data_IF_614654045103
#
_entry.id   IF_614654045103
#
_cell.length_a   1.000
_cell.length_b   1.000
_cell.length_c   1.000
_cell.angle_alpha   90.00
_cell.angle_beta   90.00
_cell.angle_gamma   90.00
#
_symmetry.space_group_name_H-M   'P 1'
#
loop_
_entity.id
_entity.type
_entity.pdbx_description
1 polymer ?
#
# COMPACT_ATOMS: atom_id res chain seq x y z
N UNK A 1 -17.72 22.23 -3.84
CA UNK A 1 -17.45 21.21 -2.76
C UNK A 1 -17.60 21.06 -1.39
N UNK A 2 -18.25 21.12 -0.91
CA UNK A 2 -17.93 21.77 0.61
C UNK A 2 -18.22 20.20 1.74
N UNK A 3 -16.39 20.23 1.92
CA UNK A 3 -16.26 19.23 2.62
C UNK A 3 -16.69 19.81 4.05
N UNK A 4 -17.92 18.47 4.41
CA UNK A 4 -18.15 18.65 5.88
C UNK A 4 -17.14 18.16 7.01
N UNK A 5 -16.59 19.34 7.59
CA UNK A 5 -16.27 19.86 8.33
C UNK A 5 -16.61 18.93 9.83
N UNK A 6 -16.75 17.56 9.53
CA UNK A 6 -17.69 17.12 10.48
C UNK A 6 -16.40 16.64 11.84
N UNK A 7 -16.11 17.60 12.50
CA UNK A 7 -15.47 17.83 13.68
C UNK A 7 -15.56 16.67 15.22
N UNK A 8 -15.37 15.43 14.59
CA UNK A 8 -15.29 14.25 15.66
C UNK A 8 -13.96 14.78 16.69
N UNK A 9 -14.44 15.28 17.30
CA UNK A 9 -13.60 15.63 18.41
C UNK A 9 -13.02 14.77 19.41
N UNK A 10 -11.11 14.91 19.55
CA UNK A 10 -10.89 14.45 21.07
C UNK A 10 -10.61 12.82 20.41
N UNK A 11 -9.27 13.31 21.22
CA UNK A 11 -8.37 11.92 21.56
C UNK A 11 -7.47 10.74 20.45
N UNK A 12 -6.17 11.59 20.15
CA UNK A 12 -5.57 10.04 19.85
C UNK A 12 -4.12 10.21 20.60
N UNK A 13 -4.65 9.67 21.77
CA UNK A 13 -3.56 9.21 22.23
C UNK A 13 -3.35 7.52 22.80
N UNK A 14 -2.42 7.32 21.85
CA UNK A 14 -2.52 5.25 22.15
C UNK A 14 -3.39 4.48 21.85
N UNK A 15 -3.46 4.28 20.96
CA UNK A 15 -4.18 2.75 20.44
C UNK A 15 -2.82 1.81 19.60
N UNK A 16 -3.12 0.66 20.45
CA UNK A 16 -1.57 -0.50 19.93
C UNK A 16 -2.32 -1.11 18.84
N UNK A 17 -2.43 -0.48 17.73
CA UNK A 17 -2.92 -1.63 16.70
C UNK A 17 -2.91 -0.22 15.25
N UNK A 18 -1.51 0.61 15.39
CA UNK A 18 -1.16 1.69 14.13
C UNK A 18 -0.26 1.08 13.57
N UNK A 19 0.69 -0.16 13.12
CA UNK A 19 1.17 -0.57 12.39
C UNK A 19 0.84 -1.11 11.03
N UNK A 20 -0.83 -1.57 11.11
CA UNK A 20 -1.49 -2.19 10.20
C UNK A 20 -2.16 -0.96 9.63
N UNK A 21 -2.90 -0.16 10.22
CA UNK A 21 -3.84 0.83 9.90
C UNK A 21 -2.60 1.74 8.22
N UNK A 22 -1.40 2.03 9.46
CA UNK A 22 -0.24 2.66 8.85
C UNK A 22 1.07 2.28 7.53
N UNK A 23 0.83 0.88 7.43
CA UNK A 23 0.90 0.20 6.04
C UNK A 23 -0.18 0.20 5.29
N UNK A 24 -1.30 0.05 5.45
CA UNK A 24 -2.15 0.89 4.54
C UNK A 24 -2.66 2.26 3.68
N UNK A 25 -2.06 2.64 5.13
CA UNK A 25 -1.74 4.41 4.43
C UNK A 25 -0.34 4.17 3.31
N UNK A 26 0.49 3.64 3.24
CA UNK A 26 1.72 3.58 2.36
C UNK A 26 1.21 3.12 0.95
N UNK A 27 -0.19 2.32 0.85
CA UNK A 27 -0.20 1.73 -0.35
C UNK A 27 -1.22 2.81 -1.08
N UNK A 28 -1.74 3.87 -0.28
CA UNK A 28 -2.75 4.51 -0.95
C UNK A 28 -1.91 6.05 -1.19
N UNK A 29 -0.58 6.04 -0.78
CA UNK A 29 0.01 7.27 -1.18
C UNK A 29 0.53 7.11 -2.88
N UNK A 30 0.61 6.61 -3.29
CA UNK A 30 1.05 6.59 -4.68
C UNK A 30 -0.40 7.31 -5.43
N UNK A 31 -1.94 6.75 -5.28
CA UNK A 31 -2.74 7.40 -5.91
C UNK A 31 -3.35 8.71 -5.41
N UNK A 32 -2.26 9.15 -3.99
CA UNK A 32 -2.43 10.55 -3.21
C UNK A 32 -1.31 11.42 -4.80
N UNK A 33 -0.08 11.72 -5.10
CA UNK A 33 0.62 11.77 -5.28
C UNK A 33 -0.15 12.03 -6.65
N UNK A 34 -0.65 11.19 -7.82
CA UNK A 34 -1.33 10.65 -8.80
C UNK A 34 -2.52 12.01 -8.92
N UNK A 35 -3.08 12.01 -7.80
CA UNK A 35 -4.39 12.77 -7.67
C UNK A 35 -3.72 14.44 -7.62
N UNK A 36 -3.04 14.37 -6.99
CA UNK A 36 -1.65 15.77 -6.99
C UNK A 36 -1.49 16.11 -8.41
N UNK A 37 -0.54 15.50 -8.71
CA UNK A 37 0.02 16.02 -9.76
C UNK A 37 -1.32 15.95 -11.01
N UNK A 38 -2.01 15.24 -10.92
CA UNK A 38 -3.14 15.24 -12.16
C UNK A 38 -3.94 16.96 -11.56
N UNK A 39 -4.22 17.14 -10.60
CA UNK A 39 -4.84 18.71 -10.18
C UNK A 39 -3.99 19.41 -10.33
N UNK A 40 -2.65 19.61 -10.32
CA UNK A 40 -1.59 20.83 -10.01
C UNK A 40 -1.27 20.73 -12.02
N UNK A 41 -1.20 19.85 -12.57
CA UNK A 41 -1.81 20.04 -13.91
C UNK A 41 -2.66 20.85 -14.46
N UNK A 42 -3.63 20.62 -14.10
CA UNK A 42 -5.00 21.39 -14.50
C UNK A 42 -5.05 23.07 -13.87
N UNK A 43 -4.52 23.40 -12.45
CA UNK A 43 -4.86 24.21 -11.82
C UNK A 43 -3.21 24.42 -11.20
N UNK A 44 -2.30 25.20 -10.96
CA UNK A 44 -1.48 25.48 -10.69
C UNK A 44 -1.82 26.33 -9.43
N UNK A 45 -2.30 25.48 -8.34
CA UNK A 45 -2.88 25.90 -6.77
C UNK A 45 -2.72 24.60 -5.94
N UNK A 46 -1.94 24.56 -5.04
CA UNK A 46 -1.62 23.87 -4.30
C UNK A 46 -2.47 23.02 -3.19
N UNK A 47 -3.08 24.33 -2.74
CA UNK A 47 -4.36 24.13 -1.75
C UNK A 47 -5.93 23.22 -2.59
N UNK A 48 -6.23 23.71 -3.53
CA UNK A 48 -7.08 23.34 -4.98
C UNK A 48 -6.87 21.75 -5.10
N UNK A 49 -5.21 21.60 -5.40
CA UNK A 49 -5.05 20.54 -5.76
C UNK A 49 -5.34 19.19 -4.22
N UNK A 50 -5.06 19.70 -3.18
CA UNK A 50 -5.00 18.94 -1.68
C UNK A 50 -6.72 18.75 -1.74
N UNK A 51 -7.46 20.01 -1.99
CA UNK A 51 -8.97 19.69 -1.79
C UNK A 51 -9.60 18.84 -2.72
N UNK A 52 -9.19 18.65 -4.05
CA UNK A 52 -9.25 17.74 -4.86
C UNK A 52 -9.27 16.26 -4.76
N UNK A 53 -7.76 16.12 -4.54
CA UNK A 53 -7.44 15.12 -3.66
C UNK A 53 -7.99 14.36 -2.36
N UNK A 54 -8.05 15.26 -1.56
CA UNK A 54 -9.17 14.96 -0.18
C UNK A 54 -10.75 14.61 -0.69
N UNK A 55 -11.10 15.15 -1.78
CA UNK A 55 -12.68 14.26 -2.23
C UNK A 55 -12.67 13.33 -2.96
N UNK A 56 -11.35 12.94 -3.86
CA UNK A 56 -11.34 11.39 -4.39
C UNK A 56 -11.11 10.12 -3.62
N UNK A 57 -10.12 10.61 -2.27
CA UNK A 57 -9.85 9.74 -1.28
C UNK A 57 -10.75 9.19 -0.57
N UNK A 58 -10.87 8.08 -0.22
CA UNK A 58 -11.95 7.80 0.55
C UNK A 58 -11.08 6.90 2.21
N UNK A 59 -10.23 5.99 1.54
CA UNK A 59 -9.26 5.34 2.80
C UNK A 59 -8.51 6.36 4.11
N UNK A 60 -7.75 5.75 5.02
CA UNK A 60 -6.85 6.83 5.43
C UNK A 60 -6.35 8.02 6.22
N UNK A 61 -6.07 7.55 4.46
CA UNK A 61 -5.14 8.74 3.72
C UNK A 61 -6.18 9.96 3.61
N UNK A 62 -7.34 9.81 3.14
CA UNK A 62 -8.19 10.28 3.05
C UNK A 62 -8.94 11.10 4.01
N UNK A 63 -8.77 10.44 4.76
CA UNK A 63 -9.28 10.94 6.50
C UNK A 63 -8.65 11.85 6.64
N UNK A 64 -7.57 11.81 6.53
CA UNK A 64 -6.03 12.52 7.56
C UNK A 64 -6.14 13.83 6.19
N UNK A 65 -6.56 13.99 5.03
CA UNK A 65 -6.20 14.73 4.35
C UNK A 65 -7.23 15.79 4.79
N UNK A 66 -8.27 15.32 4.58
CA UNK A 66 -9.93 15.82 4.67
C UNK A 66 -9.80 16.63 5.98
N UNK A 67 -9.21 16.30 7.42
CA UNK A 67 -9.00 16.53 8.61
C UNK A 67 -8.05 17.89 8.26
N UNK A 68 -6.93 18.12 7.55
CA UNK A 68 -5.87 19.11 6.96
C UNK A 68 -6.43 20.27 6.33
N UNK A 69 -7.08 19.61 5.47
CA UNK A 69 -8.23 20.83 4.34
C UNK A 69 -9.14 21.79 5.24
N UNK A 70 -9.82 21.07 6.45
CA UNK A 70 -10.55 21.67 7.44
C UNK A 70 -9.72 22.50 8.08
N UNK A 71 -8.39 22.07 8.97
CA UNK A 71 -7.84 23.37 9.91
C UNK A 71 -7.27 24.28 8.95
N UNK A 72 -6.71 23.63 7.61
CA UNK A 72 -6.63 25.05 6.33
C UNK A 72 -8.03 26.39 6.19
N UNK A 73 -9.42 25.54 6.12
CA UNK A 73 -10.26 26.43 6.04
C UNK A 73 -10.42 26.82 7.49
N UNK A 74 -10.09 26.75 8.65
CA UNK A 74 -10.96 26.79 10.19
C UNK A 74 -9.07 28.02 10.34
N UNK A 75 -8.32 27.86 9.60
CA UNK A 75 -7.65 28.92 9.56
C UNK A 75 -6.70 28.75 10.59
N UNK A 76 -6.25 27.07 11.34
CA UNK A 76 -5.52 27.05 11.69
C UNK A 76 -3.86 26.65 11.50
N UNK A 77 -3.75 26.54 9.82
CA UNK A 77 -2.89 26.03 9.17
C UNK A 77 -2.55 27.69 7.99
N UNK A 78 -1.23 28.14 7.76
CA UNK A 78 -1.28 29.22 6.94
C UNK A 78 -0.98 29.01 5.31
N UNK A 79 -0.47 27.82 4.89
CA UNK A 79 -0.42 27.12 3.63
C UNK A 79 -0.66 26.22 3.51
N UNK A 80 -0.90 25.39 2.18
CA UNK A 80 -0.65 24.51 1.57
C UNK A 80 0.34 23.48 1.49
N UNK A 81 1.54 24.51 1.98
CA UNK A 81 2.43 23.63 2.10
C UNK A 81 3.18 23.14 3.18
N UNK A 82 2.47 23.53 4.39
CA UNK A 82 2.47 23.12 5.38
C UNK A 82 2.05 21.87 5.67
N UNK A 83 0.91 22.06 5.28
CA UNK A 83 0.45 20.22 4.92
C UNK A 83 0.92 19.22 4.45
N UNK A 84 1.79 19.81 3.14
CA UNK A 84 2.55 18.48 2.54
C UNK A 84 3.66 18.57 3.08
N UNK A 85 4.62 19.41 4.13
CA UNK A 85 5.14 19.14 5.30
C UNK A 85 5.19 17.94 6.12
N UNK A 86 3.77 18.16 6.69
CA UNK A 86 3.36 17.42 7.83
C UNK A 86 3.15 15.96 7.29
N UNK A 87 2.72 15.59 6.00
CA UNK A 87 2.42 14.71 4.83
C UNK A 87 4.26 13.93 5.22
N UNK A 88 4.92 15.02 4.60
CA UNK A 88 6.10 13.90 4.56
C UNK A 88 6.47 13.40 6.34
N UNK A 89 6.69 14.21 6.95
CA UNK A 89 7.37 13.90 8.69
C UNK A 89 6.23 12.69 9.03
N UNK A 90 4.82 12.47 8.63
CA UNK A 90 4.39 11.46 9.20
C UNK A 90 4.59 9.99 8.24
N UNK A 91 4.69 9.96 6.78
CA UNK A 91 4.95 8.80 6.02
C UNK A 91 6.40 8.77 5.23
N UNK A 92 7.23 9.78 5.29
CA UNK A 92 8.45 10.35 4.45
C UNK A 92 9.37 8.76 5.17
N UNK A 93 9.45 8.84 6.87
CA UNK A 93 10.24 7.65 7.05
C UNK A 93 10.12 6.31 6.95
N UNK A 94 8.93 5.59 6.43
CA UNK A 94 8.19 4.52 6.10
C UNK A 94 8.35 4.17 4.38
N UNK A 95 8.04 5.08 3.27
CA UNK A 95 7.98 5.47 2.12
C UNK A 95 8.54 6.26 1.97
N UNK A 96 10.37 5.92 1.00
CA UNK A 96 10.99 7.70 0.97
C UNK A 96 10.87 8.06 -0.11
N UNK A 97 10.24 6.87 -1.12
CA UNK A 97 9.73 7.44 -2.44
C UNK A 97 8.51 8.80 -2.77
N UNK A 98 7.62 8.56 -1.45
CA UNK A 98 6.91 9.44 -1.33
C UNK A 98 7.28 10.86 -0.95
N UNK A 99 8.28 10.55 0.07
CA UNK A 99 9.03 11.73 0.35
C UNK A 99 9.46 12.48 -1.05
N UNK A 100 10.20 11.99 -1.67
CA UNK A 100 10.71 11.87 -2.75
C UNK A 100 9.91 13.07 -3.58
N UNK A 101 8.74 12.77 -4.25
CA UNK A 101 7.64 12.98 -5.00
C UNK A 101 7.23 14.06 -4.24
N UNK A 102 6.75 14.48 -2.65
CA UNK A 102 6.07 15.43 -2.53
C UNK A 102 6.73 16.23 -2.69
N UNK A 103 8.21 16.45 -2.50
CA UNK A 103 9.48 17.98 -2.22
C UNK A 103 9.27 18.07 -3.92
N UNK A 104 9.66 17.04 -4.89
CA UNK A 104 9.48 17.23 -6.29
C UNK A 104 7.96 18.30 -6.85
N UNK A 105 7.11 17.90 -5.95
CA UNK A 105 5.68 18.47 -6.18
C UNK A 105 5.72 20.15 -5.21
N UNK A 106 6.21 20.64 -4.67
CA UNK A 106 6.07 21.27 -3.75
C UNK A 106 7.38 22.19 -4.85
N UNK A 107 8.44 21.74 -5.04
CA UNK A 107 9.26 22.66 -6.00
C UNK A 107 8.97 22.92 -7.07
N UNK A 108 7.95 21.83 -8.10
CA UNK A 108 6.92 22.54 -9.37
C UNK A 108 5.81 23.38 -9.02
N UNK A 109 5.45 23.61 -8.06
CA UNK A 109 4.62 24.96 -7.52
C UNK A 109 5.45 26.50 -7.41
N UNK A 110 6.65 26.67 -7.24
CA UNK A 110 7.55 27.79 -6.84
C UNK A 110 8.06 27.91 -8.58
N UNK A 111 8.24 26.86 -9.31
CA UNK A 111 8.29 27.10 -10.30
C UNK A 111 7.63 27.85 -11.53
N UNK A 112 7.76 28.95 -11.90
CA UNK A 112 7.06 29.80 -12.73
C UNK A 112 6.94 29.26 -14.26
N UNK A 113 7.59 28.39 -14.84
CA UNK A 113 7.29 28.45 -15.87
C UNK A 113 7.11 26.69 -16.31
N UNK A 114 5.78 26.83 -17.19
CA UNK A 114 5.00 25.75 -17.75
C UNK A 114 5.72 24.34 -17.82
N UNK A 115 6.76 25.03 -18.94
CA UNK A 115 7.44 23.58 -19.68
C UNK A 115 8.30 22.79 -18.43
N UNK A 116 9.23 23.73 -17.56
CA UNK A 116 9.71 22.88 -16.34
C UNK A 116 9.02 22.41 -15.35
N UNK A 117 7.88 22.50 -14.92
CA UNK A 117 6.77 22.71 -14.00
C UNK A 117 6.19 21.22 -14.45
N UNK A 118 6.32 20.77 -15.16
CA UNK A 118 5.82 19.68 -16.01
C UNK A 118 6.51 18.28 -16.20
N UNK A 119 7.09 19.02 -16.33
CA UNK A 119 8.86 17.54 -16.03
C UNK A 119 9.00 17.54 -14.46
N UNK A 120 9.02 18.45 -14.33
CA UNK A 120 9.45 18.44 -12.50
C UNK A 120 8.03 17.36 -12.01
N UNK A 121 6.72 17.95 -12.54
CA UNK A 121 5.45 17.06 -11.83
C UNK A 121 5.63 15.43 -12.73
N UNK A 122 5.85 15.37 -13.69
CA UNK A 122 6.51 14.05 -14.39
C UNK A 122 7.41 12.94 -13.53
N UNK A 123 8.92 13.69 -13.09
CA UNK A 123 9.67 13.19 -12.45
C UNK A 123 9.27 12.99 -11.06
N UNK A 124 8.59 13.72 -10.16
CA UNK A 124 7.57 12.95 -9.29
C UNK A 124 6.68 12.07 -9.02
N UNK A 125 5.78 12.06 -10.42
CA UNK A 125 4.85 10.74 -10.86
C UNK A 125 5.88 9.65 -11.03
N UNK A 126 7.11 9.73 -11.57
CA UNK A 126 7.84 8.93 -11.69
C UNK A 126 8.40 8.27 -10.67
N UNK A 127 9.07 8.91 -9.83
CA UNK A 127 9.13 8.63 -8.31
C UNK A 127 8.78 7.58 -7.47
N UNK A 128 7.24 8.28 -7.33
CA UNK A 128 6.19 7.24 -6.40
C UNK A 128 5.80 6.08 -7.33
N UNK A 129 6.03 5.64 -9.07
CA UNK A 129 5.61 5.00 -9.37
C UNK A 129 6.66 3.44 -9.50
N UNK A 130 7.64 4.10 -9.52
CA UNK A 130 9.09 3.65 -9.13
C UNK A 130 9.05 2.50 -7.79
N UNK A 131 8.56 3.60 -7.13
CA UNK A 131 8.48 2.89 -5.33
C UNK A 131 7.50 1.83 -5.46
N UNK A 132 5.79 2.07 -5.90
CA UNK A 132 4.92 1.19 -5.85
C UNK A 132 5.48 -0.07 -6.88
N UNK A 133 5.96 0.19 -8.35
CA UNK A 133 6.66 -1.19 -8.71
C UNK A 133 7.71 -1.88 -8.16
N UNK A 134 8.55 -1.39 -7.70
CA UNK A 134 9.82 -1.88 -6.50
C UNK A 134 9.22 -2.86 -5.37
N UNK A 135 7.95 -2.05 -4.70
CA UNK A 135 7.36 -2.70 -3.54
C UNK A 135 6.51 -3.51 -4.15
N UNK A 136 5.87 -4.02 -5.25
CA UNK A 136 5.47 -5.18 -5.93
C UNK A 136 6.47 -6.25 -6.11
N UNK A 137 7.83 -5.61 -6.85
CA UNK A 137 8.79 -6.70 -7.18
C UNK A 137 9.03 -7.15 -5.52
N UNK A 138 9.51 -6.89 -4.94
CA UNK A 138 10.41 -7.28 -3.23
C UNK A 138 8.93 -8.17 -2.94
N UNK A 139 7.74 -7.31 -3.22
CA UNK A 139 6.58 -8.87 -2.66
C UNK A 139 6.69 -9.88 -3.46
N UNK A 140 7.14 -9.72 -4.62
CA UNK A 140 7.36 -10.77 -5.68
C UNK A 140 8.10 -12.17 -4.78
N UNK A 141 9.12 -11.79 -5.30
CA UNK A 141 10.54 -12.07 -4.42
C UNK A 141 9.96 -12.88 -2.98
N UNK A 142 9.46 -12.25 -2.45
CA UNK A 142 9.42 -12.62 -0.66
C UNK A 142 8.13 -13.71 -0.71
N UNK A 143 7.18 -13.55 -1.87
CA UNK A 143 6.24 -14.84 -2.01
C UNK A 143 6.78 -16.14 -2.90
N UNK A 144 7.68 -15.74 -3.62
CA UNK A 144 8.49 -16.94 -4.44
C UNK A 144 9.39 -17.84 -3.45
N UNK A 145 10.14 -16.79 -2.60
CA UNK A 145 11.34 -18.16 -1.66
C UNK A 145 9.96 -18.73 -0.83
N UNK A 146 9.15 -18.07 -0.01
CA UNK A 146 7.99 -18.55 0.93
C UNK A 146 7.52 -19.90 0.48
N UNK A 147 6.92 -19.99 -0.81
CA UNK A 147 6.62 -20.71 -1.93
C UNK A 147 7.83 -21.57 -1.78
N UNK A 148 8.56 -21.86 -2.59
CA UNK A 148 10.39 -22.69 -2.55
C UNK A 148 10.02 -23.63 -1.41
N UNK A 149 10.13 -22.79 -0.08
CA UNK A 149 10.16 -23.22 1.04
C UNK A 149 9.31 -24.37 1.44
N UNK A 150 8.16 -23.72 1.47
CA UNK A 150 6.75 -24.54 1.53
C UNK A 150 7.31 -25.96 0.42
N UNK A 151 7.29 -25.84 -0.70
CA UNK A 151 7.85 -26.99 -1.76
C UNK A 151 8.68 -28.02 -1.38
N UNK A 152 9.53 -27.51 -0.96
CA UNK A 152 11.16 -28.02 -0.68
C UNK A 152 11.04 -28.92 0.74
N UNK A 153 10.33 -28.50 1.93
CA UNK A 153 10.30 -29.01 2.96
C UNK A 153 8.43 -29.85 3.30
N UNK A 154 7.82 -29.72 2.35
CA UNK A 154 6.43 -30.06 2.49
C UNK A 154 6.08 -30.88 1.27
N UNK A 155 6.96 -31.07 -0.35
CA UNK A 155 6.33 -31.53 -1.11
C UNK A 155 7.79 -33.05 -1.39
N UNK A 156 8.59 -31.98 -1.30
CA UNK A 156 10.17 -32.96 -1.65
C UNK A 156 10.73 -33.77 -0.53
N UNK A 157 10.92 -33.23 1.05
CA UNK A 157 10.94 -34.01 1.81
C UNK A 157 10.63 -35.16 2.43
N UNK A 158 8.92 -34.85 2.25
CA UNK A 158 8.42 -36.09 2.31
C UNK A 158 8.11 -37.25 1.11
N UNK A 159 8.35 -36.60 0.39
CA UNK A 159 8.63 -37.47 -1.01
C UNK A 159 9.98 -38.12 -0.87
N UNK A 160 11.29 -37.93 -0.52
CA UNK A 160 12.45 -38.13 -0.34
C UNK A 160 12.38 -39.73 0.80
N UNK A 161 12.03 -39.27 2.07
CA UNK A 161 11.98 -39.82 3.31
C UNK A 161 11.23 -41.16 3.05
N UNK A 162 9.82 -41.07 2.09
CA UNK A 162 9.01 -42.13 1.84
C UNK A 162 9.57 -43.55 0.45
N UNK A 163 10.47 -42.71 -0.67
CA UNK A 163 11.26 -43.46 -1.45
C UNK A 163 12.38 -44.30 -0.06
N UNK A 164 13.08 -43.87 0.78
CA UNK A 164 14.20 -44.69 2.15
C UNK A 164 13.66 -45.07 2.52
N UNK A 165 12.24 -45.21 2.70
CA UNK A 165 11.30 -46.24 3.90
C UNK A 165 11.70 -47.62 3.44
N UNK A 166 11.83 -48.11 2.74
CA UNK A 166 12.07 -49.50 2.46
C UNK A 166 13.78 -49.61 2.90
N UNK A 167 14.78 -48.98 2.36
CA UNK A 167 16.15 -48.95 2.89
C UNK A 167 16.36 -49.20 4.05
N UNK A 168 15.78 -47.99 4.55
CA UNK A 168 15.76 -48.29 6.56
C UNK A 168 15.09 -49.50 6.88
N UNK A 169 14.04 -49.77 6.12
CA UNK A 169 13.16 -51.18 7.00
C UNK A 169 14.16 -52.35 7.09
N UNK A 170 14.95 -52.74 5.98
CA UNK A 170 15.81 -53.42 5.82
C UNK A 170 17.08 -53.77 6.73
N UNK A 171 17.38 -52.50 7.48
CA UNK A 171 17.90 -52.06 8.29
C UNK A 171 17.80 -52.69 9.74
N UNK A 172 16.51 -52.96 9.83
CA UNK A 172 15.93 -53.37 10.85
C UNK A 172 15.29 -52.06 12.57
N UNK A 173 15.72 -51.02 11.61
CA UNK A 173 15.26 -49.85 12.39
C UNK A 173 14.18 -49.13 12.11
N UNK A 174 12.75 -49.05 12.44
CA UNK A 174 12.22 -48.52 12.44
C UNK A 174 10.79 -49.15 11.57
N UNK A 175 9.94 -49.58 12.05
CA UNK A 175 8.76 -50.09 11.48
C UNK A 175 7.65 -49.48 11.87
N UNK A 176 6.57 -49.04 12.13
CA UNK A 176 5.24 -48.21 12.66
C UNK A 176 5.20 -46.77 12.81
N UNK A 177 6.64 -46.67 13.83
CA UNK A 177 7.11 -45.01 14.56
C UNK A 177 7.27 -44.03 12.86
N UNK A 178 8.11 -44.90 11.94
CA UNK A 178 8.39 -44.05 10.63
C UNK A 178 7.45 -43.76 9.70
N UNK A 179 6.61 -44.29 9.42
CA UNK A 179 4.97 -44.31 8.73
C UNK A 179 4.41 -43.48 9.51
N UNK A 180 4.23 -43.54 10.79
CA UNK A 180 3.69 -41.79 11.50
C UNK A 180 3.93 -41.27 11.24
N UNK A 181 5.13 -40.81 11.25
CA UNK A 181 6.31 -39.35 11.13
C UNK A 181 5.76 -38.85 9.67
N UNK A 182 6.26 -39.96 8.80
CA UNK A 182 6.16 -39.57 7.36
C UNK A 182 4.65 -39.00 7.00
N UNK A 183 3.28 -39.85 7.39
CA UNK A 183 2.66 -39.93 7.24
C UNK A 183 1.43 -38.71 8.07
N UNK A 184 1.57 -38.33 8.93
CA UNK A 184 1.13 -37.17 10.11
C UNK A 184 2.05 -36.20 10.27
N UNK A 185 3.21 -36.48 10.36
CA UNK A 185 4.00 -34.96 11.40
C UNK A 185 4.36 -34.34 9.69
N UNK A 186 4.28 -34.93 8.88
CA UNK A 186 4.65 -34.22 7.33
C UNK A 186 4.05 -33.20 6.61
N UNK A 187 2.61 -33.64 6.62
CA UNK A 187 1.22 -33.04 6.02
C UNK A 187 0.84 -31.93 7.36
N UNK A 188 0.79 -32.28 8.41
CA UNK A 188 0.43 -31.23 9.42
C UNK A 188 1.44 -30.02 9.50
N UNK A 189 2.73 -30.44 9.17
CA UNK A 189 4.17 -29.15 9.33
C UNK A 189 3.81 -28.18 8.07
N UNK A 190 3.78 -28.75 6.67
CA UNK A 190 2.94 -27.86 5.75
C UNK A 190 2.07 -27.02 5.69
N UNK A 191 0.79 -27.85 6.53
CA UNK A 191 -0.26 -27.08 6.73
C UNK A 191 0.03 -25.91 7.43
N UNK A 192 0.68 -26.04 8.41
CA UNK A 192 0.62 -24.69 9.81
C UNK A 192 2.20 -24.25 8.66
N UNK A 193 2.85 -24.27 7.84
CA UNK A 193 3.68 -23.49 7.22
C UNK A 193 2.64 -22.62 5.89
N UNK A 194 1.97 -23.50 5.42
CA UNK A 194 0.67 -23.18 4.09
C UNK A 194 -0.17 -21.56 5.51
N UNK A 195 -0.17 -22.03 6.25
CA UNK A 195 -1.51 -21.33 6.91
C UNK A 195 -0.61 -20.05 7.31
N UNK A 196 1.18 -20.33 7.45
CA UNK A 196 1.72 -19.14 8.16
C UNK A 196 1.94 -17.92 6.84
N UNK A 197 1.84 -18.68 5.87
CA UNK A 197 2.32 -17.85 4.55
C UNK A 197 1.31 -17.28 3.51
N UNK A 198 0.05 -18.11 4.29
CA UNK A 198 -1.74 -17.39 3.42
C UNK A 198 -1.83 -15.44 4.42
N UNK A 199 -1.24 -15.96 6.24
CA UNK A 199 -0.96 -14.66 6.09
C UNK A 199 -0.37 -13.62 5.77
N UNK A 200 0.33 -13.65 5.04
CA UNK A 200 1.41 -12.45 4.04
C UNK A 200 0.69 -11.63 3.18
N UNK A 201 -1.01 -11.76 3.34
CA UNK A 201 -1.53 -11.26 2.06
C UNK A 201 -1.37 -9.20 2.30
N UNK A 202 -0.74 -9.05 1.11
CA UNK A 202 -0.87 -7.89 1.05
C UNK A 202 -2.28 -7.05 0.97
N UNK A 203 -1.96 -5.68 1.57
CA UNK A 203 -3.22 -5.17 1.72
C UNK A 203 -3.42 -4.18 0.43
N UNK A 204 -3.99 -4.90 -1.09
CA UNK A 204 -4.72 -4.48 -2.08
C UNK A 204 -4.90 -3.09 -2.31
N UNK A 205 -3.86 -2.23 -2.98
CA UNK A 205 -4.12 -0.99 -3.76
C UNK A 205 -5.34 -0.60 -3.32
N UNK A 206 -5.72 0.57 -2.85
CA UNK A 206 -7.53 0.52 -3.46
C UNK A 206 -7.66 1.02 -4.35
N UNK A 207 -8.81 0.23 -4.95
CA UNK A 207 -9.35 0.63 -6.31
C UNK A 207 -9.66 1.81 -7.11
N UNK A 208 -8.80 2.46 -7.34
CA UNK A 208 -9.46 3.34 -8.39
C UNK A 208 -10.60 3.11 -8.73
N UNK A 209 -11.85 3.95 -8.26
CA UNK A 209 -13.05 3.57 -8.72
C UNK A 209 -13.46 4.89 -10.14
N UNK A 210 -13.29 4.40 -10.76
CA UNK A 210 -13.82 5.48 -11.87
C UNK A 210 -14.79 4.98 -11.92
N UNK A 211 -15.40 5.98 -11.60
CA UNK A 211 -17.03 6.12 -12.09
C UNK A 211 -17.19 5.79 -13.56
N UNK A 212 -18.04 4.66 -13.50
CA UNK A 212 -18.78 4.28 -15.08
C UNK A 212 -19.90 5.22 -15.61
N UNK A 213 -20.40 6.03 -14.85
CA UNK A 213 -20.87 6.94 -15.36
C UNK A 213 -20.32 8.45 -16.52
N UNK A 214 -20.53 8.06 -17.39
CA UNK A 214 -19.96 9.16 -18.42
C UNK A 214 -20.80 10.41 -17.87
N UNK A 215 -20.35 11.42 -17.74
CA UNK A 215 -20.98 12.88 -18.04
C UNK A 215 -21.62 13.22 -18.82
N UNK A 216 -22.91 12.57 -18.80
CA UNK A 216 -23.63 12.72 -20.43
C UNK A 216 -25.05 11.45 -20.19
N UNK A 217 -24.78 10.38 -19.54
CA UNK A 217 -26.14 9.60 -19.23
C UNK A 217 -26.98 10.05 -18.60
N UNK A 218 -27.76 11.45 -18.95
CA UNK A 218 -28.70 11.93 -18.39
C UNK A 218 -30.05 10.77 -19.49
N UNK A 219 -30.71 10.05 -18.58
CA UNK A 219 -32.47 9.74 -18.49
C UNK A 219 -32.52 9.69 -20.19
N UNK A 220 -32.58 9.08 -21.02
CA UNK A 220 -33.49 8.70 -22.32
C UNK A 220 -34.29 7.80 -21.04
N UNK A 221 -35.68 8.84 -21.26
CA UNK A 221 -36.90 7.80 -20.92
C UNK A 221 -37.21 6.87 -22.46
N UNK A 222 -37.79 5.38 -21.71
CA UNK A 222 -38.57 4.71 -22.65
C UNK A 222 -39.57 4.03 -21.48
#
# INVERSE_FOLDING_TARGET
MRISCRTGGSGWRGASGGEGLEERACSELPALVCYLAMALRAVPNLERALGFAAGQMRGETGKFLRRMMCELELGYRTCGAEVLEEMVGRWGGRCPEVERSLHLIRSSVEEGSLATRERTLSMALSAVLDGAVGRARDYALRVHHSILLVYTLGVLLPLVLVVMVPVISSTGFGGPAVLFFACVLCPLMVWWLGCRALRGRPLLFEQVRIPLDPPGAGTVAA
#
